data_IF_884053376531
#
_entry.id   IF_884053376531
#
_cell.length_a   1.000
_cell.length_b   1.000
_cell.length_c   1.000
_cell.angle_alpha   90.00
_cell.angle_beta   90.00
_cell.angle_gamma   90.00
#
_symmetry.space_group_name_H-M   'P 1'
#
loop_
_entity.id
_entity.type
_entity.pdbx_description
1 polymer ?
#
# COMPACT_ATOMS: atom_id res chain seq x y z
N UNK A 1 -11.96 20.60 -25.56
CA UNK A 1 -12.16 19.97 -23.72
C UNK A 1 -11.58 18.81 -23.52
N UNK A 2 -10.07 19.24 -23.10
CA UNK A 2 -9.75 17.65 -22.35
C UNK A 2 -10.42 16.94 -21.42
N UNK A 3 -10.41 15.94 -21.42
CA UNK A 3 -11.31 15.12 -20.64
C UNK A 3 -9.94 14.68 -19.77
N UNK A 4 -9.50 15.37 -17.92
CA UNK A 4 -8.18 14.67 -17.83
C UNK A 4 -8.91 13.29 -17.48
N UNK A 5 -8.46 12.14 -17.71
CA UNK A 5 -8.92 11.04 -17.40
C UNK A 5 -9.09 10.68 -15.91
N UNK A 6 -10.35 10.87 -15.44
CA UNK A 6 -10.63 10.83 -13.74
C UNK A 6 -10.45 9.24 -13.18
N UNK A 7 -9.64 9.11 -12.41
CA UNK A 7 -9.25 7.97 -11.76
C UNK A 7 -10.26 7.23 -11.52
N UNK A 8 -10.67 6.33 -11.55
CA UNK A 8 -11.58 4.95 -11.84
C UNK A 8 -12.36 5.38 -9.57
N UNK A 9 -13.56 5.55 -9.43
CA UNK A 9 -13.82 5.77 -7.92
C UNK A 9 -13.54 4.73 -7.01
N UNK A 10 -12.43 3.35 -7.56
CA UNK A 10 -12.69 2.29 -6.65
C UNK A 10 -10.94 2.77 -6.71
N UNK A 11 -10.04 3.02 -7.56
CA UNK A 11 -8.86 3.45 -7.14
C UNK A 11 -8.32 4.31 -6.05
N UNK A 12 -6.91 3.91 -5.60
CA UNK A 12 -6.73 4.79 -4.60
C UNK A 12 -5.04 5.01 -4.50
N UNK A 13 -4.84 6.68 -4.18
CA UNK A 13 -3.37 6.76 -4.42
C UNK A 13 -2.92 7.03 -2.80
N UNK A 14 -2.16 6.54 -1.76
CA UNK A 14 -2.11 6.55 -0.39
C UNK A 14 -0.66 6.69 -0.07
N UNK A 15 -0.44 7.75 0.54
CA UNK A 15 0.54 7.99 1.18
C UNK A 15 1.00 7.65 2.55
N UNK A 16 1.97 7.13 3.07
CA UNK A 16 2.31 6.49 4.36
C UNK A 16 3.58 6.26 4.69
N UNK A 17 4.02 6.12 6.03
CA UNK A 17 5.16 5.25 6.79
C UNK A 17 4.95 4.14 6.38
N UNK A 18 5.60 3.11 6.06
CA UNK A 18 5.65 2.15 5.89
C UNK A 18 6.20 1.18 7.42
N UNK A 19 5.55 0.57 8.51
CA UNK A 19 5.26 -0.07 9.62
C UNK A 19 6.01 -1.44 9.80
N UNK A 20 5.56 -2.22 8.53
CA UNK A 20 6.29 -3.71 8.70
C UNK A 20 5.00 -4.40 7.97
N UNK A 21 5.56 -5.79 7.78
CA UNK A 21 3.62 -6.83 7.73
C UNK A 21 3.08 -7.23 8.35
N UNK A 22 2.06 -7.68 8.38
CA UNK A 22 0.99 -8.19 9.27
C UNK A 22 1.45 -9.63 8.60
N UNK A 23 1.59 -10.73 9.55
CA UNK A 23 1.27 -11.86 9.37
C UNK A 23 2.05 -12.72 10.41
N UNK A 24 2.41 -14.03 11.00
CA UNK A 24 2.88 -14.93 11.91
C UNK A 24 3.75 -15.69 10.84
N UNK A 25 3.37 -16.11 9.58
CA UNK A 25 3.94 -17.16 8.56
C UNK A 25 3.90 -15.99 7.20
N UNK A 26 5.45 -16.26 7.13
CA UNK A 26 5.79 -15.66 5.78
C UNK A 26 4.88 -16.19 4.46
N UNK A 27 4.18 -17.35 4.54
CA UNK A 27 3.52 -17.77 3.67
C UNK A 27 2.15 -17.18 3.06
N UNK A 28 1.76 -16.99 3.97
CA UNK A 28 0.26 -16.70 3.92
C UNK A 28 -0.44 -15.35 4.33
N UNK A 29 0.09 -14.65 5.00
CA UNK A 29 -0.34 -13.09 4.74
C UNK A 29 0.79 -11.86 4.14
N UNK A 30 -0.23 -11.16 3.58
CA UNK A 30 0.31 -10.58 1.98
C UNK A 30 -0.26 -9.03 2.69
N UNK A 31 0.09 -8.44 3.87
CA UNK A 31 -0.18 -6.93 4.05
C UNK A 31 1.21 -6.03 4.22
N UNK A 32 0.81 -5.01 3.85
CA UNK A 32 1.94 -4.10 4.66
C UNK A 32 1.26 -3.39 5.60
N UNK A 33 1.31 -2.80 6.51
CA UNK A 33 0.45 -1.77 7.49
C UNK A 33 1.50 -0.49 7.06
N UNK A 34 0.57 0.68 7.10
CA UNK A 34 1.29 2.14 6.89
C UNK A 34 0.62 2.44 8.05
N UNK A 35 1.73 3.82 8.36
CA UNK A 35 0.74 4.71 9.52
C UNK A 35 0.53 5.63 8.43
N UNK A 36 -0.92 6.36 8.64
CA UNK A 36 -1.15 7.19 7.29
C UNK A 36 -2.20 8.03 8.32
N UNK A 37 -1.69 9.36 8.93
CA UNK A 37 -2.54 10.58 10.18
C UNK A 37 -3.06 9.86 11.08
N UNK A 38 -1.82 9.22 11.65
CA UNK A 38 -2.00 8.28 12.93
C UNK A 38 -2.62 6.87 13.06
N UNK A 39 -3.63 6.56 11.64
CA UNK A 39 -3.99 5.45 11.57
C UNK A 39 -3.28 4.27 10.67
N UNK A 40 -3.28 3.80 11.58
CA UNK A 40 -2.66 1.83 10.89
C UNK A 40 -3.64 1.68 10.06
N UNK A 41 -3.20 1.58 8.77
CA UNK A 41 -3.83 0.86 7.68
C UNK A 41 -3.15 -0.35 6.88
N UNK A 42 -3.64 -1.53 7.16
CA UNK A 42 -3.73 -2.98 6.11
C UNK A 42 -3.98 -2.62 4.83
N UNK A 43 -2.87 -2.57 3.95
CA UNK A 43 -3.11 -2.74 2.31
C UNK A 43 -1.99 -4.34 1.76
N UNK A 44 -2.82 -4.58 1.24
CA UNK A 44 -2.74 -6.52 1.11
C UNK A 44 -2.06 -5.49 -0.67
N UNK A 45 -0.76 -6.91 -0.80
CA UNK A 45 0.24 -6.97 -1.88
C UNK A 45 -0.16 -7.81 -2.54
N UNK A 46 -0.22 -8.10 -4.35
CA UNK A 46 -0.28 -9.02 -5.32
C UNK A 46 0.95 -10.34 -5.04
N UNK A 47 0.59 -11.39 -5.00
CA UNK A 47 1.48 -12.18 -4.90
C UNK A 47 3.11 -12.67 -5.42
N UNK A 48 2.88 -11.86 -6.36
CA UNK A 48 4.76 -11.88 -6.93
C UNK A 48 5.15 -10.70 -6.36
N UNK A 49 4.65 -9.76 -5.83
CA UNK A 49 5.33 -8.79 -4.78
C UNK A 49 6.25 -9.41 -3.58
N UNK A 50 5.49 -10.69 -3.32
CA UNK A 50 6.05 -11.54 -1.95
C UNK A 50 6.95 -11.84 -2.69
N UNK A 51 7.55 -12.19 -3.70
CA UNK A 51 9.09 -12.85 -4.17
C UNK A 51 9.53 -12.14 -4.67
N UNK A 52 9.86 -11.12 -4.78
CA UNK A 52 11.01 -9.65 -5.05
C UNK A 52 10.61 -8.85 -4.36
N UNK A 53 10.65 -8.86 -2.72
CA UNK A 53 10.64 -7.82 -1.69
C UNK A 53 11.59 -6.72 -2.13
N UNK A 54 11.54 -5.63 -2.10
CA UNK A 54 12.22 -4.77 -2.54
C UNK A 54 13.76 -4.26 -1.30
N UNK A 55 14.57 -4.15 -1.33
CA UNK A 55 15.50 -4.28 -0.28
C UNK A 55 15.69 -2.94 0.70
N UNK A 56 14.90 -1.49 -0.34
CA UNK A 56 14.90 -0.08 0.40
C UNK A 56 13.45 -0.33 1.39
N UNK A 57 12.55 -0.79 1.17
CA UNK A 57 11.23 -1.19 1.62
C UNK A 57 11.60 -1.48 3.24
N UNK A 58 11.97 -0.58 4.03
CA UNK A 58 12.50 -0.83 5.75
C UNK A 58 11.03 -0.03 6.44
N UNK A 59 10.91 -0.57 7.41
CA UNK A 59 9.88 0.27 8.22
C UNK A 59 10.55 1.69 8.52
N UNK A 60 9.69 2.89 8.48
CA UNK A 60 10.05 4.53 8.40
C UNK A 60 10.10 4.50 7.61
N UNK A 61 10.12 4.44 6.35
CA UNK A 61 10.38 4.81 4.93
C UNK A 61 9.11 5.60 4.65
N UNK A 62 8.84 6.44 4.05
CA UNK A 62 7.89 7.11 3.33
C UNK A 62 7.57 6.64 2.10
N UNK A 63 6.45 5.76 1.75
CA UNK A 63 6.00 5.46 0.39
C UNK A 63 4.70 5.70 0.01
N UNK A 64 4.27 5.24 -1.51
CA UNK A 64 2.72 5.34 -1.83
C UNK A 64 2.55 4.63 -2.34
N UNK A 65 1.37 3.63 -1.76
CA UNK A 65 0.92 2.39 -2.51
C UNK A 65 -0.10 3.23 -3.63
N UNK A 66 -0.58 2.70 -4.26
CA UNK A 66 -1.34 2.51 -5.63
C UNK A 66 -2.31 1.27 -5.72
N UNK A 67 -3.54 1.89 -5.75
CA UNK A 67 -4.19 0.08 -5.28
C UNK A 67 -5.72 0.52 -5.52
N UNK A 68 -6.47 -0.50 -6.09
CA UNK A 68 -7.91 -0.73 -5.54
C UNK A 68 -8.49 -0.51 -4.18
N UNK A 69 -9.30 -0.44 -4.14
CA UNK A 69 -10.51 -0.81 -3.32
C UNK A 69 -11.38 -1.45 -3.11
N UNK A 70 -11.92 -2.41 -2.38
CA UNK A 70 -13.00 -3.39 -2.74
C UNK A 70 -13.66 -3.53 -1.32
N UNK A 71 -14.94 -3.47 -1.29
CA UNK A 71 -15.62 -3.86 0.36
C UNK A 71 -15.70 -5.62 0.04
N UNK A 72 -15.38 -6.03 1.06
CA UNK A 72 -15.55 -7.24 1.70
C UNK A 72 -16.21 -7.91 2.65
N UNK A 73 -17.45 -7.51 1.26
CA UNK A 73 -19.12 -7.70 2.17
C UNK A 73 -19.59 -8.85 3.08
N UNK A 74 -18.50 -9.81 3.44
CA UNK A 74 -18.61 -10.91 4.29
C UNK A 74 -17.87 -10.47 6.00
N UNK A 75 -16.88 -9.60 5.52
CA UNK A 75 -16.73 -9.34 6.86
C UNK A 75 -16.71 -7.49 6.98
N UNK A 76 -17.77 -6.85 6.18
CA UNK A 76 -18.01 -5.69 6.50
C UNK A 76 -16.93 -4.96 6.53
N UNK A 77 -15.57 -5.11 5.74
CA UNK A 77 -14.74 -4.17 5.82
C UNK A 77 -14.24 -3.60 4.12
N UNK A 78 -13.88 -2.10 4.52
CA UNK A 78 -12.50 -1.62 2.84
C UNK A 78 -11.34 -2.74 2.78
N UNK A 79 -11.15 -3.41 2.03
CA UNK A 79 -10.24 -3.92 1.52
C UNK A 79 -9.12 -3.15 0.85
N UNK A 80 -8.10 -2.67 0.90
CA UNK A 80 -7.11 -1.86 -0.09
C UNK A 80 -6.10 -2.47 -0.57
N UNK A 81 -6.02 -3.01 -1.66
CA UNK A 81 -5.00 -3.70 -2.65
C UNK A 81 -4.08 -3.19 -3.41
N UNK A 82 -2.94 -3.03 -3.34
CA UNK A 82 -2.03 -2.21 -3.64
C UNK A 82 -1.52 -3.10 -5.22
N UNK A 83 -1.19 -2.74 -6.22
CA UNK A 83 -0.38 -3.01 -7.11
C UNK A 83 0.74 -2.59 -7.48
N UNK A 84 0.89 -1.31 -7.35
CA UNK A 84 2.12 -0.65 -7.11
C UNK A 84 2.49 -0.08 -5.60
N UNK A 85 4.18 0.05 -5.52
CA UNK A 85 4.22 0.53 -3.77
C UNK A 85 5.47 1.30 -4.90
N UNK A 86 5.52 2.67 -4.18
CA UNK A 86 6.74 3.91 -4.64
C UNK A 86 7.53 3.80 -3.20
N UNK A 87 8.71 4.33 -3.02
CA UNK A 87 9.27 4.60 -2.44
C UNK A 87 9.14 6.29 -2.81
N UNK A 88 8.88 6.93 -1.45
CA UNK A 88 8.83 8.80 -1.50
C UNK A 88 9.96 9.20 -1.19
N UNK A 89 10.93 8.61 -1.12
CA UNK A 89 12.51 9.11 -0.88
C UNK A 89 12.56 10.53 -1.11
N UNK A 90 12.22 11.44 0.36
CA UNK A 90 12.76 12.73 0.42
C UNK A 90 14.41 12.56 -0.23
N UNK A 91 14.74 13.28 -1.07
CA UNK A 91 15.54 13.98 -1.57
C UNK A 91 15.95 15.40 -0.75
N UNK A 92 16.46 15.02 0.90
CA UNK A 92 16.39 15.77 1.35
C UNK A 92 18.33 15.90 1.38
N UNK A 93 18.77 16.90 0.88
CA UNK A 93 20.38 16.81 1.17
C UNK A 93 21.19 16.19 -0.06
N UNK A 94 21.18 16.94 -1.38
CA UNK A 94 23.02 18.14 -1.37
C UNK A 94 22.43 18.86 -1.34
#
# INVERSE_FOLDING_TARGET
MHRTPSMPPWMFVLDGTFLGFLGNELAQTTHLTLDVEQEHIPIELPSNFQQALPHWLQPGVQIRCIGHSQLDTQAKVLKLNAYQVFSLSSHANV
#
